data_IF_630486485181
#
_entry.id   IF_630486485181
#
_cell.length_a   1.000
_cell.length_b   1.000
_cell.length_c   1.000
_cell.angle_alpha   90.00
_cell.angle_beta   90.00
_cell.angle_gamma   90.00
#
_symmetry.space_group_name_H-M   'P 1'
#
loop_
_entity.id
_entity.type
_entity.pdbx_description
1 polymer ?
#
# COMPACT_ATOMS: atom_id res chain seq x y z
N UNK A 1 16.38 -26.61 -16.33
CA UNK A 1 16.50 -25.30 -16.03
C UNK A 1 16.35 -24.27 -16.61
N UNK A 2 14.88 -23.44 -16.30
CA UNK A 2 14.29 -22.55 -17.19
C UNK A 2 14.41 -21.07 -16.51
N UNK A 3 15.32 -20.46 -18.05
CA UNK A 3 15.28 -19.29 -17.31
C UNK A 3 14.38 -18.41 -18.29
N UNK A 4 14.11 -17.65 -17.08
CA UNK A 4 12.44 -16.94 -17.60
C UNK A 4 13.11 -15.39 -17.93
N UNK A 5 12.58 -14.69 -19.19
CA UNK A 5 13.17 -13.81 -20.15
C UNK A 5 12.50 -12.66 -19.09
N UNK A 6 12.85 -11.14 -18.51
CA UNK A 6 12.24 -10.54 -18.08
C UNK A 6 10.57 -9.87 -19.01
N UNK A 7 10.61 -9.90 -20.32
CA UNK A 7 9.81 -9.60 -21.56
C UNK A 7 8.52 -10.90 -20.89
N UNK A 8 8.90 -11.91 -20.63
CA UNK A 8 7.74 -12.90 -20.21
C UNK A 8 7.33 -12.85 -18.58
N UNK A 9 8.24 -12.50 -17.98
CA UNK A 9 7.60 -11.94 -16.52
C UNK A 9 6.62 -10.67 -16.74
N UNK A 10 7.31 -10.07 -17.69
CA UNK A 10 6.22 -8.61 -17.62
C UNK A 10 5.04 -9.45 -18.26
N UNK A 11 5.16 -10.06 -18.97
CA UNK A 11 3.52 -10.86 -19.63
C UNK A 11 3.10 -11.35 -18.94
N UNK A 12 3.09 -11.78 -18.05
CA UNK A 12 2.62 -12.82 -16.80
C UNK A 12 1.66 -11.95 -15.90
N UNK A 13 2.83 -10.94 -15.30
CA UNK A 13 2.13 -10.06 -14.07
C UNK A 13 1.39 -9.33 -15.02
N UNK A 14 1.39 -8.62 -15.79
CA UNK A 14 0.41 -8.08 -16.31
C UNK A 14 -1.36 -8.41 -15.88
N UNK A 15 -1.71 -9.73 -16.05
CA UNK A 15 -3.06 -10.36 -16.26
C UNK A 15 -3.44 -10.25 -14.43
N UNK A 16 -2.30 -10.98 -13.96
CA UNK A 16 -2.42 -11.57 -12.41
C UNK A 16 -2.44 -10.48 -11.52
N UNK A 17 -1.77 -9.02 -11.98
CA UNK A 17 -1.82 -7.49 -11.45
C UNK A 17 -2.96 -7.05 -11.49
N UNK A 18 -3.95 -6.98 -12.77
CA UNK A 18 -5.09 -6.65 -13.09
C UNK A 18 -5.83 -7.11 -11.90
N UNK A 19 -6.12 -8.46 -12.03
CA UNK A 19 -7.10 -9.63 -10.86
C UNK A 19 -6.77 -8.90 -9.71
N UNK A 20 -5.72 -8.66 -8.82
CA UNK A 20 -4.73 -8.22 -7.96
C UNK A 20 -5.34 -6.67 -7.62
N UNK A 21 -5.56 -5.94 -8.95
CA UNK A 21 -5.78 -4.23 -8.26
C UNK A 21 -7.67 -4.46 -8.33
N UNK A 22 -8.35 -5.20 -8.91
CA UNK A 22 -9.70 -5.30 -9.16
C UNK A 22 -10.00 -5.69 -7.33
N UNK A 23 -9.24 -7.00 -6.85
CA UNK A 23 -9.33 -7.64 -5.87
C UNK A 23 -9.28 -6.24 -4.44
N UNK A 24 -8.18 -5.76 -4.89
CA UNK A 24 -7.90 -4.87 -3.65
C UNK A 24 -8.85 -3.61 -3.60
N UNK A 25 -8.91 -2.64 -5.31
CA UNK A 25 -10.79 -1.76 -5.21
C UNK A 25 -11.93 -2.31 -4.69
N UNK A 26 -11.86 -3.99 -4.61
CA UNK A 26 -12.90 -4.30 -4.03
C UNK A 26 -12.75 -4.30 -2.55
N UNK A 27 -11.40 -4.62 -1.73
CA UNK A 27 -11.45 -4.93 -0.53
C UNK A 27 -11.33 -3.10 0.32
N UNK A 28 -10.69 -2.63 -0.20
CA UNK A 28 -11.11 -0.69 -0.05
C UNK A 28 -12.40 -0.17 -0.34
N UNK A 29 -13.26 -0.60 -1.00
CA UNK A 29 -14.60 -0.20 -0.50
C UNK A 29 -15.08 -0.92 0.41
N UNK A 30 -14.62 -2.37 1.22
CA UNK A 30 -15.34 -3.18 1.83
C UNK A 30 -15.04 -2.55 3.02
N UNK A 31 -13.62 -2.36 3.50
CA UNK A 31 -13.04 -1.96 4.66
C UNK A 31 -13.23 -0.56 5.00
N UNK A 32 -12.92 0.34 3.88
CA UNK A 32 -13.04 1.77 3.82
C UNK A 32 -13.92 2.37 3.57
N UNK A 33 -15.18 2.18 3.22
CA UNK A 33 -16.68 2.91 2.90
C UNK A 33 -16.24 4.46 2.93
N UNK A 34 -15.86 5.22 4.31
CA UNK A 34 -15.96 6.75 4.59
C UNK A 34 -14.67 7.19 3.81
N UNK A 35 -13.55 6.41 3.51
CA UNK A 35 -12.54 6.86 2.81
C UNK A 35 -12.95 7.16 1.28
N UNK A 36 -13.77 6.37 0.53
CA UNK A 36 -13.84 6.18 -0.77
C UNK A 36 -15.46 6.87 -1.23
N UNK A 37 -15.81 7.13 -0.34
CA UNK A 37 -17.85 7.77 -0.41
C UNK A 37 -17.25 9.09 -1.17
N UNK A 38 -18.49 8.62 -2.20
CA UNK A 38 -18.22 10.07 -3.61
C UNK A 38 -16.59 10.49 -4.33
N UNK A 39 -16.31 9.13 -4.11
CA UNK A 39 -14.87 9.15 -5.11
C UNK A 39 -15.53 8.34 -6.66
N UNK A 40 -14.94 8.90 -7.35
CA UNK A 40 -15.23 8.42 -8.90
C UNK A 40 -15.10 6.92 -8.64
N UNK A 41 -15.21 6.35 -9.78
CA UNK A 41 -14.65 4.47 -9.54
C UNK A 41 -13.12 4.71 -10.53
N UNK A 42 -12.83 5.35 -11.28
CA UNK A 42 -11.95 5.65 -11.87
C UNK A 42 -10.97 6.23 -11.15
N UNK A 43 -10.93 7.30 -10.24
CA UNK A 43 -10.25 8.06 -9.37
C UNK A 43 -9.96 6.73 -8.03
N UNK A 44 -10.56 6.02 -8.13
CA UNK A 44 -10.34 5.25 -6.38
C UNK A 44 -9.62 3.56 -7.45
N UNK A 45 -9.48 3.45 -8.39
CA UNK A 45 -8.49 2.91 -9.15
C UNK A 45 -7.64 3.16 -9.41
N UNK A 46 -7.07 3.91 -9.80
CA UNK A 46 -6.10 5.27 -9.99
C UNK A 46 -5.22 5.38 -8.42
N UNK A 47 -5.94 5.67 -7.24
CA UNK A 47 -5.43 6.21 -6.05
C UNK A 47 -4.70 4.04 -5.74
N UNK A 48 -5.61 3.33 -5.64
CA UNK A 48 -5.57 1.53 -5.51
C UNK A 48 -3.71 1.67 -6.07
N UNK A 49 -4.27 1.97 -7.98
CA UNK A 49 -2.52 1.81 -8.12
C UNK A 49 -1.63 2.40 -8.00
N UNK A 50 -1.59 3.47 -7.68
CA UNK A 50 -0.28 4.18 -7.18
C UNK A 50 -0.31 3.92 -5.59
N UNK A 51 -0.81 3.47 -4.82
CA UNK A 51 -0.80 3.00 -3.22
C UNK A 51 0.15 1.95 -3.59
N UNK A 52 -0.59 0.63 -4.47
CA UNK A 52 0.60 -0.41 -4.88
C UNK A 52 1.73 -0.69 -5.69
N UNK A 53 1.91 0.45 -6.45
CA UNK A 53 2.97 0.49 -6.89
C UNK A 53 4.05 1.11 -6.41
N UNK A 54 3.38 2.15 -4.82
CA UNK A 54 3.78 2.48 -3.84
C UNK A 54 4.75 1.45 -2.87
N UNK A 55 4.09 0.77 -2.33
CA UNK A 55 4.34 -0.67 -1.71
C UNK A 55 5.27 -1.57 -2.13
N UNK A 56 4.97 -2.07 -3.84
CA UNK A 56 6.43 -2.15 -4.06
C UNK A 56 7.46 -1.82 -4.19
N UNK A 57 7.44 -0.70 -4.48
CA UNK A 57 8.49 0.18 -4.51
C UNK A 57 9.23 0.28 -3.36
N UNK A 58 8.67 -0.25 -2.02
CA UNK A 58 9.09 -0.87 -0.82
C UNK A 58 9.85 -1.85 -0.69
N UNK A 59 9.99 -3.05 -1.48
CA UNK A 59 9.84 -4.22 -1.68
C UNK A 59 9.41 -5.31 -1.15
N UNK A 60 7.75 -4.52 -0.75
CA UNK A 60 6.50 -5.71 -0.51
C UNK A 60 6.12 -6.37 -2.23
N UNK A 61 6.25 -7.79 -1.88
CA UNK A 61 5.92 -8.56 -2.92
C UNK A 61 4.55 -9.30 -2.91
N UNK A 62 4.61 -9.50 -1.13
CA UNK A 62 3.23 -10.62 -1.10
C UNK A 62 2.09 -9.63 -1.00
N UNK A 63 1.15 -10.53 -2.09
CA UNK A 63 -0.58 -9.84 -1.54
C UNK A 63 -0.97 -9.19 -0.22
N UNK A 64 -1.00 -9.75 0.60
CA UNK A 64 -1.14 -9.43 1.84
C UNK A 64 -0.30 -7.90 2.62
N UNK A 65 0.68 -8.32 2.51
CA UNK A 65 1.88 -7.11 3.01
C UNK A 65 1.48 -5.96 2.29
N UNK A 66 1.13 -5.60 0.88
CA UNK A 66 0.97 -4.85 0.05
C UNK A 66 -0.69 -4.47 0.46
N UNK A 67 -1.92 -5.44 0.43
CA UNK A 67 -3.50 -5.08 0.97
C UNK A 67 -3.37 -4.18 2.28
N UNK A 68 -2.32 -4.58 3.26
CA UNK A 68 -2.28 -3.85 4.66
C UNK A 68 -1.76 -2.71 4.63
N UNK A 69 -0.83 -2.20 3.73
CA UNK A 69 -0.11 -0.83 3.02
C UNK A 69 -1.20 0.07 2.50
N UNK A 70 -1.83 -0.29 1.32
CA UNK A 70 -2.80 0.41 1.11
C UNK A 70 -4.16 0.60 1.83
N UNK A 71 -4.67 -0.64 2.07
CA UNK A 71 -5.57 -0.07 3.45
C UNK A 71 -4.56 1.10 4.77
N UNK A 72 -3.52 0.91 4.87
CA UNK A 72 -2.86 2.00 6.05
C UNK A 72 -3.26 3.27 5.08
N UNK A 73 -2.72 3.46 3.96
CA UNK A 73 -2.60 4.65 3.73
C UNK A 73 -3.93 5.44 3.19
N UNK A 74 -5.79 4.61 2.95
CA UNK A 74 -6.68 4.74 2.70
C UNK A 74 -6.85 5.64 4.21
N UNK A 75 -6.69 4.82 4.97
CA UNK A 75 -7.33 5.29 6.61
C UNK A 75 -6.38 5.89 7.63
N UNK A 76 -4.94 6.01 7.92
CA UNK A 76 -4.32 6.82 8.24
C UNK A 76 -3.47 7.77 6.98
N UNK A 77 -3.80 7.50 5.91
CA UNK A 77 -2.77 9.09 5.21
C UNK A 77 -1.96 8.20 3.95
N UNK A 78 -1.63 9.31 2.88
CA UNK A 78 -0.80 8.46 1.70
C UNK A 78 0.27 8.60 2.19
N UNK A 79 0.84 9.36 3.65
CA UNK A 79 2.42 9.85 3.88
C UNK A 79 2.07 8.96 5.23
N UNK A 80 1.47 8.24 5.23
CA UNK A 80 1.94 7.18 6.76
C UNK A 80 3.48 6.89 7.00
N UNK A 81 3.11 6.41 6.03
CA UNK A 81 4.77 5.87 5.59
C UNK A 81 6.51 6.42 5.90
N UNK A 82 5.82 7.65 5.79
CA UNK A 82 7.10 8.92 6.06
C UNK A 82 7.71 8.99 7.80
N UNK A 83 6.64 8.46 8.47
CA UNK A 83 6.71 9.00 9.84
C UNK A 83 7.85 8.30 10.63
N UNK A 84 8.96 8.70 11.50
CA UNK A 84 10.06 7.93 11.87
C UNK A 84 9.88 6.78 12.35
N UNK A 85 9.27 6.66 13.24
CA UNK A 85 8.83 4.72 13.63
C UNK A 85 8.63 3.74 12.14
N UNK A 86 7.48 4.14 11.63
CA UNK A 86 7.18 3.35 10.39
C UNK A 86 8.62 3.34 9.51
N UNK A 87 9.14 4.31 9.26
CA UNK A 87 10.37 4.21 8.43
C UNK A 87 11.22 3.49 9.07
N UNK A 88 11.75 3.98 10.04
CA UNK A 88 12.81 3.05 11.05
C UNK A 88 12.09 1.35 10.82
N UNK A 89 11.41 0.98 11.04
CA UNK A 89 10.63 -0.86 10.14
C UNK A 89 11.06 -1.14 9.37
N UNK A 90 10.59 -0.25 8.31
CA UNK A 90 11.36 -0.10 7.32
C UNK A 90 12.59 0.04 6.42
N UNK A 91 13.22 0.40 7.56
CA UNK A 91 15.00 0.65 7.29
C UNK A 91 15.45 -0.38 7.54
N UNK A 92 14.89 -1.19 8.70
CA UNK A 92 15.53 -2.24 9.65
C UNK A 92 16.21 -3.76 8.23
N UNK A 93 16.82 -4.10 8.09
CA UNK A 93 17.60 -5.32 7.53
C UNK A 93 17.43 -6.08 7.91
N UNK A 94 16.70 -6.38 9.26
CA UNK A 94 16.94 -7.61 10.32
C UNK A 94 15.41 -7.80 9.58
N UNK A 95 14.51 -7.47 9.51
CA UNK A 95 13.09 -7.52 9.12
C UNK A 95 12.48 -7.22 7.50
N UNK A 96 12.74 -8.59 6.90
CA UNK A 96 12.00 -9.20 5.59
C UNK A 96 11.30 -7.92 4.96
N UNK A 97 10.94 -7.63 3.54
CA UNK A 97 10.18 -6.85 3.13
C UNK A 97 8.77 -7.14 3.62
N UNK A 98 8.44 -7.74 3.37
CA UNK A 98 6.93 -7.90 2.81
C UNK A 98 6.38 -8.56 4.92
N UNK A 99 7.34 -9.11 6.21
CA UNK A 99 7.01 -8.84 7.21
C UNK A 99 7.19 -7.37 7.91
N UNK A 100 7.75 -6.53 7.06
CA UNK A 100 7.57 -4.93 7.50
C UNK A 100 6.09 -4.54 7.98
N UNK A 101 5.45 -4.94 7.37
CA UNK A 101 4.21 -4.28 7.62
C UNK A 101 2.99 -5.01 8.68
N UNK A 102 3.45 -6.18 9.29
CA UNK A 102 3.01 -6.77 10.14
C UNK A 102 3.93 -5.79 11.36
N UNK A 103 5.21 -5.94 11.39
CA UNK A 103 6.04 -5.48 12.78
C UNK A 103 5.33 -3.49 13.07
N UNK A 104 4.73 -3.03 11.54
CA UNK A 104 4.48 -1.57 12.32
C UNK A 104 2.76 -1.93 12.68
N UNK A 105 1.92 -2.65 12.46
CA UNK A 105 1.11 -3.19 13.08
C UNK A 105 1.20 -3.52 15.17
N UNK A 106 2.07 -4.16 14.51
CA UNK A 106 2.68 -4.83 16.41
C UNK A 106 3.26 -4.15 17.00
N UNK A 107 4.21 -3.59 16.35
CA UNK A 107 4.94 -2.14 16.96
C UNK A 107 4.75 -0.99 16.76
N UNK A 108 3.94 -0.30 16.37
CA UNK A 108 3.73 1.31 16.26
C UNK A 108 2.89 1.23 17.46
N UNK A 109 2.77 2.32 18.27
CA UNK A 109 1.78 2.77 19.65
C UNK A 109 0.63 3.55 19.17
N UNK A 110 -0.14 3.41 19.70
CA UNK A 110 -1.85 3.81 19.67
C UNK A 110 -1.26 5.41 19.78
N UNK A 111 -0.22 6.46 20.42
CA UNK A 111 0.10 7.54 20.44
C UNK A 111 0.72 8.41 19.05
N UNK A 112 1.63 7.20 18.93
CA UNK A 112 2.15 7.01 17.00
C UNK A 112 1.27 6.91 16.43
N UNK A 113 0.09 6.29 15.90
CA UNK A 113 -0.69 6.19 15.51
C UNK A 113 -1.19 7.30 15.63
N UNK A 114 -1.72 8.53 16.17
CA UNK A 114 -2.71 9.33 16.46
C UNK A 114 -1.63 10.52 15.61
N UNK A 115 -0.14 10.22 16.68
CA UNK A 115 0.43 11.15 15.55
C UNK A 115 0.68 11.37 14.22
N UNK A 116 0.96 9.71 13.39
CA UNK A 116 0.43 9.97 11.85
C UNK A 116 -1.10 10.43 11.10
N UNK A 117 -1.68 10.13 11.94
CA UNK A 117 -2.99 10.71 11.67
C UNK A 117 -3.09 12.51 11.39
N UNK A 118 -3.07 13.11 12.44
CA UNK A 118 -2.67 14.09 12.81
C UNK A 118 -1.76 15.01 11.53
N UNK A 119 -0.64 14.27 10.67
CA UNK A 119 -0.06 14.50 9.94
C UNK A 119 -0.26 14.08 8.54
N UNK A 120 -1.66 13.73 8.57
CA UNK A 120 -2.19 13.04 7.50
C UNK A 120 -2.44 14.26 6.34
N UNK A 121 -1.87 14.01 5.14
CA UNK A 121 -1.69 14.51 4.25
C UNK A 121 -2.30 14.13 2.65
N UNK A 122 -3.82 14.47 2.36
CA UNK A 122 -4.63 13.72 1.38
C UNK A 122 -4.35 14.76 -0.09
N UNK A 123 -3.47 15.78 -0.03
CA UNK A 123 -3.26 16.50 -1.09
C UNK A 123 -2.30 15.37 -1.81
N UNK A 124 -1.54 14.59 -1.61
CA UNK A 124 -0.95 13.61 -2.13
C UNK A 124 -1.69 12.65 -2.89
N UNK A 125 -3.36 12.47 -2.75
CA UNK A 125 -3.84 11.73 -3.89
C UNK A 125 -4.01 12.29 -4.35
N UNK A 126 -3.97 13.86 -5.08
CA UNK A 126 -3.69 14.72 -6.35
C UNK A 126 -2.81 14.07 -6.88
N UNK A 127 -1.36 13.22 -7.07
CA UNK A 127 -0.39 13.23 -7.42
C UNK A 127 -1.07 11.49 -7.77
N UNK A 128 -1.70 10.86 -7.78
CA UNK A 128 -2.29 9.44 -8.12
C UNK A 128 -2.81 9.70 -9.27
N UNK A 129 -3.82 11.21 -9.53
CA UNK A 129 -5.01 11.36 -10.83
C UNK A 129 -4.50 11.22 -12.11
#
# INVERSE_FOLDING_TARGET
MIVLRKAQLEAIQKPAMLDFSARLVAFIQEECPGQVDGLPADVLRKRVLWAQTGAQRLGLTWENSITLFVACMFQRGPNFFQHPSIRRIFQDPSILPNDRMHAVMDSVTREEWAEIESRRDDSLWERAR
#
